data_IF_096242219876
#
_entry.id   IF_096242219876
#
_cell.length_a   1.000
_cell.length_b   1.000
_cell.length_c   1.000
_cell.angle_alpha   90.00
_cell.angle_beta   90.00
_cell.angle_gamma   90.00
#
_symmetry.space_group_name_H-M   'P 1'
#
loop_
_entity.id
_entity.type
_entity.pdbx_description
1 polymer ?
#
# COMPACT_ATOMS: atom_id res chain seq x y z
N UNK A 1 -2.22 5.83 11.69
CA UNK A 1 -0.91 6.11 10.79
C UNK A 1 0.57 5.70 11.12
N UNK A 2 0.79 6.93 12.00
CA UNK A 2 2.10 7.31 12.71
C UNK A 2 2.70 5.76 13.44
N UNK A 3 2.31 5.41 14.15
CA UNK A 3 2.44 3.88 14.73
C UNK A 3 2.91 2.84 13.17
N UNK A 4 2.57 3.24 12.25
CA UNK A 4 2.60 1.81 11.46
C UNK A 4 4.04 2.34 10.65
N UNK A 5 3.62 3.64 10.41
CA UNK A 5 4.86 4.07 9.88
C UNK A 5 6.29 4.09 10.28
N UNK A 6 6.02 4.48 11.99
CA UNK A 6 7.39 4.31 12.95
C UNK A 6 7.19 2.94 12.82
N UNK A 7 7.02 1.82 12.84
CA UNK A 7 7.15 0.14 12.87
C UNK A 7 8.26 0.27 11.26
N UNK A 8 8.00 1.02 10.17
CA UNK A 8 8.29 0.50 8.72
C UNK A 8 9.70 1.25 8.74
N UNK A 9 10.08 2.17 9.62
CA UNK A 9 11.72 2.62 10.02
C UNK A 9 11.97 2.10 10.93
N UNK A 10 11.28 1.17 12.02
CA UNK A 10 11.58 0.33 13.36
C UNK A 10 12.62 -0.82 12.39
N UNK A 11 13.23 -1.73 13.40
CA UNK A 11 13.98 -2.72 12.84
C UNK A 11 13.20 -3.97 13.67
N UNK A 12 12.46 -3.49 14.55
CA UNK A 12 11.11 -4.99 14.58
C UNK A 12 10.88 -6.27 13.72
N UNK A 13 10.94 -6.96 13.92
CA UNK A 13 10.56 -8.95 13.41
C UNK A 13 9.38 -8.62 13.04
N UNK A 14 8.64 -8.32 14.11
CA UNK A 14 7.64 -8.61 14.04
C UNK A 14 5.96 -7.27 14.76
N UNK A 15 4.94 -6.90 14.02
CA UNK A 15 4.65 -5.60 14.41
C UNK A 15 3.83 -6.31 15.99
N UNK A 16 3.67 -7.42 16.75
CA UNK A 16 3.08 -8.05 17.43
C UNK A 16 3.81 -7.47 19.02
N UNK A 17 5.33 -7.46 18.51
CA UNK A 17 6.66 -7.21 19.45
C UNK A 17 6.83 -5.42 19.35
N UNK A 18 6.63 -4.76 18.30
CA UNK A 18 7.13 -3.27 18.30
C UNK A 18 5.76 -2.80 19.08
N UNK A 19 4.33 -3.60 18.98
CA UNK A 19 3.22 -3.05 19.49
C UNK A 19 3.20 -2.94 20.49
N UNK A 20 3.61 -4.19 21.34
CA UNK A 20 3.34 -4.87 22.90
C UNK A 20 4.87 -3.67 23.48
N UNK A 21 5.71 -3.86 23.42
CA UNK A 21 7.48 -3.44 23.82
C UNK A 21 7.10 -2.02 23.25
N UNK A 22 7.63 -1.64 22.50
CA UNK A 22 7.75 -0.27 22.09
C UNK A 22 6.28 0.63 22.04
N UNK A 23 5.30 0.32 21.40
CA UNK A 23 4.20 1.64 21.50
C UNK A 23 3.42 1.62 23.09
N UNK A 24 2.91 0.59 23.51
CA UNK A 24 2.49 0.51 24.88
C UNK A 24 3.82 0.62 26.03
N UNK A 25 5.04 0.92 26.34
CA UNK A 25 6.03 0.46 27.17
C UNK A 25 6.47 1.94 26.53
N UNK A 26 7.03 2.52 26.28
CA UNK A 26 7.94 3.34 26.02
C UNK A 26 6.87 4.86 25.40
N UNK A 27 6.07 4.68 24.64
CA UNK A 27 5.33 5.41 24.03
C UNK A 27 3.87 5.93 24.78
N UNK A 28 3.57 5.47 25.69
CA UNK A 28 2.71 5.04 26.37
C UNK A 28 2.16 6.46 27.20
N UNK A 29 2.72 7.67 27.05
CA UNK A 29 2.33 8.84 27.00
C UNK A 29 1.74 9.34 25.45
N UNK A 30 2.72 9.54 24.90
CA UNK A 30 1.99 9.77 23.02
C UNK A 30 0.85 9.80 22.87
N UNK A 31 0.85 7.69 22.97
CA UNK A 31 -0.75 7.47 22.85
C UNK A 31 -1.76 7.55 24.12
N UNK A 32 -1.90 8.09 24.57
CA UNK A 32 -3.22 8.30 26.11
C UNK A 32 -3.98 7.41 25.94
N UNK A 33 -4.63 6.96 24.98
CA UNK A 33 -5.82 6.07 24.71
C UNK A 33 -4.81 4.61 23.89
N UNK A 34 -4.33 3.89 24.61
CA UNK A 34 -4.05 2.79 24.17
C UNK A 34 -5.14 1.53 24.18
N UNK A 35 -5.38 1.50 22.81
CA UNK A 35 -5.90 0.25 22.21
C UNK A 35 -5.73 -1.15 22.65
N UNK A 36 -6.05 -1.54 22.53
CA UNK A 36 -5.69 -3.05 22.55
C UNK A 36 -5.49 -3.64 21.19
N UNK A 37 -4.38 -4.67 21.11
CA UNK A 37 -3.34 -4.74 19.97
C UNK A 37 -4.54 -5.97 19.08
N UNK A 38 -5.32 -6.40 19.72
CA UNK A 38 -6.44 -6.88 18.61
C UNK A 38 -7.67 -5.84 18.46
N UNK A 39 -7.70 -4.79 18.87
CA UNK A 39 -8.50 -3.71 18.73
C UNK A 39 -7.76 -2.95 17.36
N UNK A 40 -6.67 -2.77 17.91
CA UNK A 40 -5.48 -1.74 16.13
C UNK A 40 -5.21 -2.99 15.11
N UNK A 41 -5.24 -4.71 15.17
CA UNK A 41 -5.64 -4.55 13.70
C UNK A 41 -6.81 -5.13 13.29
N UNK A 42 -8.31 -5.12 14.06
CA UNK A 42 -9.19 -4.85 13.48
C UNK A 42 -9.13 -3.33 12.98
N UNK A 43 -9.07 -2.37 13.27
CA UNK A 43 -8.98 -1.12 12.41
C UNK A 43 -7.98 -0.85 12.02
N UNK A 44 -6.51 -1.70 11.45
CA UNK A 44 -5.82 -1.64 10.41
C UNK A 44 -6.35 -1.53 9.04
N UNK A 45 -7.46 -1.96 8.61
CA UNK A 45 -8.08 -2.05 7.03
C UNK A 45 -8.69 -0.59 6.90
N UNK A 46 -9.23 -0.01 8.47
CA UNK A 46 -9.77 1.48 8.06
C UNK A 46 -8.54 2.50 7.81
N UNK A 47 -7.08 2.16 8.62
CA UNK A 47 -5.70 2.79 8.35
C UNK A 47 -5.09 2.40 6.82
N UNK A 48 -5.50 1.48 6.66
CA UNK A 48 -4.89 1.06 4.93
C UNK A 48 -5.24 2.32 4.14
N UNK A 49 -6.71 1.87 4.20
CA UNK A 49 -7.43 2.93 2.94
C UNK A 49 -7.14 4.49 3.35
N UNK A 50 -6.95 4.98 4.36
CA UNK A 50 -6.10 6.19 4.45
C UNK A 50 -5.21 6.35 4.21
N UNK A 51 -4.25 5.23 4.15
CA UNK A 51 -3.08 5.72 3.53
C UNK A 51 -2.59 5.61 2.19
N UNK A 52 -3.54 4.76 1.45
CA UNK A 52 -3.87 4.83 -0.06
C UNK A 52 -4.17 6.04 -0.40
N UNK A 53 -5.01 6.40 0.20
CA UNK A 53 -5.83 7.97 -0.07
C UNK A 53 -4.60 9.04 -0.04
N UNK A 54 -3.76 9.07 1.08
CA UNK A 54 -2.71 9.87 1.75
C UNK A 54 -1.94 9.87 0.20
N UNK A 55 -1.41 8.57 0.06
CA UNK A 55 -0.52 8.41 -1.35
C UNK A 55 -1.32 9.12 -2.47
N UNK A 56 -2.08 8.64 -2.72
CA UNK A 56 -2.75 8.85 -4.24
C UNK A 56 -2.70 10.47 -4.59
N UNK A 57 -2.75 11.22 -2.91
CA UNK A 57 -3.10 13.12 -2.75
C UNK A 57 -1.80 13.32 -3.08
N UNK A 58 -0.21 12.78 -2.53
CA UNK A 58 0.71 13.61 -2.02
C UNK A 58 1.89 13.27 -2.52
N UNK A 59 1.90 11.86 -2.93
CA UNK A 59 3.25 10.85 -3.03
C UNK A 59 3.49 10.62 -4.53
N UNK A 60 2.85 11.28 -5.75
CA UNK A 60 2.57 11.02 -6.85
C UNK A 60 3.64 11.84 -7.74
N UNK A 61 4.89 11.23 -8.46
CA UNK A 61 5.38 12.08 -9.47
C UNK A 61 5.00 12.89 -10.60
N UNK A 62 5.68 13.30 -11.34
CA UNK A 62 4.83 14.02 -12.58
C UNK A 62 5.16 12.94 -13.75
N UNK A 63 3.78 13.04 -14.86
CA UNK A 63 3.61 12.15 -15.83
C UNK A 63 4.88 12.84 -16.62
N UNK A 64 5.91 12.73 -16.90
CA UNK A 64 7.29 13.51 -17.84
C UNK A 64 7.37 11.90 -18.75
N UNK A 65 7.83 12.53 -19.74
CA UNK A 65 8.56 11.08 -20.67
C UNK A 65 7.51 9.61 -20.90
N UNK A 66 8.39 9.04 -21.03
CA UNK A 66 8.04 7.51 -21.49
C UNK A 66 7.12 6.56 -20.06
N UNK A 67 5.54 5.93 -19.81
CA UNK A 67 5.16 5.55 -18.91
C UNK A 67 5.37 3.83 -18.85
N UNK A 68 5.45 3.33 -17.88
CA UNK A 68 5.47 2.23 -17.61
C UNK A 68 4.56 1.80 -16.73
N UNK A 69 3.75 0.30 -17.39
CA UNK A 69 2.85 -0.18 -17.00
C UNK A 69 2.88 -1.48 -15.96
N UNK A 70 2.65 -1.73 -14.54
CA UNK A 70 3.62 -3.13 -14.04
C UNK A 70 2.62 -3.44 -13.20
N UNK A 71 2.30 -4.34 -12.87
CA UNK A 71 1.37 -5.27 -12.02
C UNK A 71 1.76 -6.31 -10.83
N UNK A 72 1.61 -6.08 -9.69
CA UNK A 72 2.38 -6.42 -8.18
C UNK A 72 1.58 -7.46 -7.69
N UNK A 73 1.38 -8.96 -7.62
CA UNK A 73 0.68 -9.24 -6.57
C UNK A 73 0.99 -8.81 -5.18
N UNK A 74 -0.22 -8.76 -4.13
CA UNK A 74 0.14 -8.65 -2.70
C UNK A 74 -0.54 -9.66 -1.74
N UNK A 75 -0.23 -10.47 -0.88
CA UNK A 75 -0.52 -11.47 -0.03
C UNK A 75 -0.66 -10.37 0.77
N UNK A 76 -2.03 -10.24 1.09
CA UNK A 76 -2.35 -9.72 2.61
C UNK A 76 -2.10 -11.01 3.41
N UNK A 77 -2.59 -12.38 3.63
CA UNK A 77 -2.10 -13.66 4.65
C UNK A 77 -1.10 -14.59 3.98
N UNK A 78 -0.47 -15.29 4.12
CA UNK A 78 -0.24 -17.17 4.11
C UNK A 78 -1.10 -17.71 4.26
N UNK A 79 -1.12 -18.15 2.58
CA UNK A 79 -2.44 -18.93 2.13
C UNK A 79 -2.62 -19.95 3.17
N UNK A 80 -1.74 -20.69 4.01
CA UNK A 80 -2.14 -21.58 4.99
C UNK A 80 -3.41 -20.82 5.96
N UNK A 81 -2.97 -19.65 5.90
CA UNK A 81 -3.71 -18.57 7.58
C UNK A 81 -5.05 -18.19 6.95
N UNK A 82 -5.36 -17.85 5.44
CA UNK A 82 -6.21 -17.10 4.73
C UNK A 82 -7.90 -17.46 5.24
N UNK A 83 -8.18 -18.12 6.61
CA UNK A 83 -10.02 -19.17 6.67
C UNK A 83 -9.91 -18.44 8.19
N UNK A 84 -8.76 -18.26 8.73
CA UNK A 84 -8.33 -17.70 9.82
C UNK A 84 -8.64 -15.98 10.37
N UNK A 85 -7.51 -15.64 9.70
CA UNK A 85 -7.40 -14.13 9.73
C UNK A 85 -8.57 -13.50 8.54
N UNK A 86 -9.65 -12.42 9.28
CA UNK A 86 -10.93 -11.70 8.69
C UNK A 86 -10.67 -10.65 8.41
N UNK A 87 -9.22 -9.92 8.06
CA UNK A 87 -9.00 -8.14 8.78
C UNK A 87 -9.32 -7.93 7.54
N UNK A 88 -9.50 -8.58 6.31
CA UNK A 88 -9.82 -7.78 5.05
C UNK A 88 -10.87 -8.57 4.38
N UNK A 89 -11.62 -9.60 4.93
CA UNK A 89 -12.60 -10.87 4.52
C UNK A 89 -13.58 -9.80 3.73
N UNK A 90 -13.90 -10.30 2.53
CA UNK A 90 -14.27 -9.68 1.39
C UNK A 90 -13.61 -8.41 0.67
N UNK A 91 -12.44 -8.11 1.11
CA UNK A 91 -11.79 -7.39 0.03
C UNK A 91 -10.98 -7.74 -0.28
N UNK A 92 -9.96 -8.87 0.47
CA UNK A 92 -8.98 -9.87 -0.13
C UNK A 92 -9.53 -10.73 -0.96
N UNK A 93 -8.59 -11.49 -2.38
CA UNK A 93 -9.28 -12.17 -3.19
C UNK A 93 -8.27 -12.86 -3.42
N UNK A 94 -8.77 -14.13 -3.69
CA UNK A 94 -7.53 -15.13 -4.79
C UNK A 94 -7.23 -15.47 -5.40
N UNK A 95 -5.72 -15.02 -6.19
CA UNK A 95 -5.68 -14.94 -7.30
C UNK A 95 -4.43 -15.63 -7.66
N UNK A 96 -3.84 -15.97 -8.93
CA UNK A 96 -2.66 -16.62 -9.71
C UNK A 96 -2.07 -16.14 -10.30
N UNK A 97 -0.83 -15.90 -9.76
CA UNK A 97 -0.01 -15.01 -10.66
C UNK A 97 1.36 -15.60 -11.13
N UNK A 98 2.53 -14.85 -11.55
CA UNK A 98 3.68 -15.50 -11.45
C UNK A 98 4.33 -16.68 -10.74
N UNK A 99 4.34 -15.97 -9.49
CA UNK A 99 4.93 -16.86 -7.92
C UNK A 99 4.44 -17.39 -7.16
N UNK A 100 2.95 -17.85 -8.14
CA UNK A 100 2.38 -19.18 -7.69
C UNK A 100 0.51 -18.55 -7.15
N UNK A 101 0.30 -19.13 -6.20
CA UNK A 101 -1.00 -18.68 -5.46
C UNK A 101 -1.12 -17.69 -4.43
N UNK A 102 -2.22 -16.87 -4.42
CA UNK A 102 -1.78 -15.50 -3.28
C UNK A 102 -3.45 -14.88 -3.04
N UNK A 103 -3.72 -14.90 -1.59
CA UNK A 103 -4.92 -14.49 -1.34
C UNK A 103 -4.33 -12.94 -0.45
N UNK A 104 -4.90 -12.22 -1.47
CA UNK A 104 -4.73 -10.42 -1.26
C UNK A 104 -5.37 -9.60 -2.44
N UNK A 105 -4.67 -8.67 -2.71
CA UNK A 105 -4.44 -7.82 -3.67
C UNK A 105 -3.69 -7.80 -4.66
N UNK A 106 -3.74 -6.89 -6.06
CA UNK A 106 -3.21 -7.08 -7.12
C UNK A 106 -2.77 -5.25 -7.23
N UNK A 107 -1.47 -4.94 -7.07
CA UNK A 107 -1.38 -3.17 -7.57
C UNK A 107 -0.38 -2.82 -8.57
N UNK A 108 -1.91 -2.47 -9.61
CA UNK A 108 -1.07 -1.89 -10.99
C UNK A 108 -0.51 -0.20 -10.62
N UNK A 109 0.76 -0.23 -11.26
CA UNK A 109 1.57 0.60 -10.82
C UNK A 109 1.47 1.75 -11.86
N UNK A 110 1.59 2.45 -12.48
CA UNK A 110 2.43 3.48 -13.48
C UNK A 110 3.53 4.52 -13.18
N UNK A 111 4.68 4.15 -13.77
CA UNK A 111 5.63 4.47 -13.33
C UNK A 111 6.78 5.83 -14.50
N UNK A 112 7.26 6.90 -14.42
CA UNK A 112 8.02 7.45 -15.36
C UNK A 112 9.31 6.53 -15.72
N UNK A 113 9.87 7.22 -16.97
CA UNK A 113 11.40 6.40 -17.07
C UNK A 113 12.37 6.98 -15.87
N UNK A 114 12.14 7.73 -15.00
CA UNK A 114 12.82 8.03 -13.93
C UNK A 114 12.66 7.32 -12.58
N UNK A 115 11.82 6.48 -12.54
CA UNK A 115 11.77 5.60 -11.89
C UNK A 115 10.45 5.91 -10.75
N UNK A 116 10.24 7.12 -11.16
CA UNK A 116 9.01 7.71 -9.80
C UNK A 116 7.76 6.93 -10.21
N UNK A 117 6.75 6.65 -9.46
CA UNK A 117 4.99 6.53 -9.43
C UNK A 117 4.45 7.39 -9.42
N UNK A 118 3.75 7.24 -10.90
CA UNK A 118 2.51 8.62 -11.27
C UNK A 118 1.23 8.31 -10.78
N UNK A 119 0.64 6.78 -10.74
CA UNK A 119 -0.03 6.86 -10.07
C UNK A 119 -0.50 4.94 -9.66
N UNK A 120 -1.36 4.78 -9.09
CA UNK A 120 -1.94 2.80 -8.74
C UNK A 120 -3.32 2.75 -8.61
N UNK A 121 -3.66 1.74 -8.97
CA UNK A 121 -4.70 1.14 -8.71
C UNK A 121 -4.48 -0.32 -7.76
N UNK A 122 -5.42 -0.35 -6.77
CA UNK A 122 -5.50 -1.36 -5.95
C UNK A 122 -6.35 -2.31 -6.04
N UNK A 123 -6.31 -3.70 -6.48
CA UNK A 123 -7.69 -4.14 -7.42
C UNK A 123 -7.55 -5.71 -5.80
N UNK A 124 -8.30 -6.53 -6.37
CA UNK A 124 -8.35 -7.66 -5.78
C UNK A 124 -7.58 -8.80 -6.28
N UNK A 125 -6.71 -9.48 -5.91
CA UNK A 125 -5.32 -10.48 -6.33
C UNK A 125 -6.27 -11.51 -7.85
N UNK A 126 -7.36 -11.49 -8.19
CA UNK A 126 -8.10 -12.49 -9.15
C UNK A 126 -8.57 -11.45 -10.03
N UNK A 127 -7.90 -10.16 -10.24
CA UNK A 127 -8.35 -9.40 -11.10
C UNK A 127 -7.10 -10.02 -12.29
N UNK A 128 -7.44 -10.56 -13.40
CA UNK A 128 -6.36 -10.74 -15.00
C UNK A 128 -5.71 -9.28 -15.35
N UNK A 129 -4.70 -8.63 -15.64
CA UNK A 129 -3.90 -7.79 -15.67
C UNK A 129 -4.57 -7.42 -17.21
N UNK A 130 -4.69 -8.33 -17.87
CA UNK A 130 -5.42 -8.40 -19.89
C UNK A 130 -6.60 -7.36 -19.44
N UNK A 131 -7.80 -7.07 -18.05
CA UNK A 131 -8.55 -6.86 -18.13
C UNK A 131 -8.52 -5.19 -18.14
N UNK A 132 -9.26 -4.54 -19.76
CA UNK A 132 -8.70 -3.40 -20.60
C UNK A 132 -9.01 -2.42 -19.22
N UNK A 133 -10.01 -2.32 -19.08
CA UNK A 133 -10.76 -1.88 -17.64
C UNK A 133 -9.63 -0.89 -17.02
N UNK A 134 -8.97 -1.36 -16.08
CA UNK A 134 -7.08 -0.96 -15.58
C UNK A 134 -6.51 -0.13 -16.65
N UNK A 135 -5.84 -1.13 -17.20
CA UNK A 135 -5.08 -0.53 -18.62
C UNK A 135 -5.78 0.80 -19.08
N UNK A 136 -6.67 0.88 -19.61
CA UNK A 136 -7.65 1.96 -19.76
C UNK A 136 -7.47 2.97 -18.98
N UNK A 137 -8.08 2.85 -17.46
CA UNK A 137 -7.83 3.85 -16.38
C UNK A 137 -6.98 4.36 -16.37
N UNK A 138 -5.29 3.44 -16.09
CA UNK A 138 -4.52 4.25 -16.07
C UNK A 138 -3.57 4.94 -17.37
N UNK A 139 -4.52 4.29 -18.53
CA UNK A 139 -3.27 5.09 -19.33
C UNK A 139 -4.38 6.53 -19.72
N UNK A 140 -5.78 6.71 -19.14
CA UNK A 140 -6.75 7.81 -19.44
C UNK A 140 -6.03 8.73 -18.25
N UNK A 141 -5.36 8.45 -17.39
CA UNK A 141 -5.10 9.54 -16.07
C UNK A 141 -3.66 9.58 -16.09
N UNK A 142 -3.11 9.10 -17.24
CA UNK A 142 -1.52 9.33 -17.86
C UNK A 142 -1.80 10.77 -18.63
N UNK A 143 -2.76 10.27 -19.73
CA UNK A 143 -3.23 11.43 -20.76
C UNK A 143 -3.80 12.70 -20.23
N UNK A 144 -4.55 12.39 -19.31
CA UNK A 144 -5.34 13.38 -18.53
C UNK A 144 -4.34 14.41 -17.12
N UNK A 145 -3.64 13.82 -17.02
CA UNK A 145 -2.25 14.01 -15.47
C UNK A 145 -1.04 15.15 -16.81
N UNK A 146 -0.39 14.39 -17.63
CA UNK A 146 0.22 14.50 -19.17
C UNK A 146 0.24 16.45 -19.27
N UNK A 147 -1.43 16.27 -19.52
CA UNK A 147 -1.57 18.15 -20.42
C UNK A 147 -2.00 18.88 -19.22
N UNK A 148 -1.72 18.59 -18.08
CA UNK A 148 -1.66 19.78 -16.55
C UNK A 148 -0.39 19.89 -16.13
N UNK A 149 1.02 19.21 -16.73
CA UNK A 149 2.09 18.51 -16.01
C UNK A 149 2.75 19.54 -16.52
N UNK A 150 2.15 20.58 -17.67
CA UNK A 150 3.05 21.55 -18.31
C UNK A 150 3.15 23.04 -18.08
N UNK A 151 2.69 23.18 -17.08
CA UNK A 151 2.56 24.27 -16.31
C UNK A 151 2.67 24.23 -14.75
N UNK A 152 3.31 23.64 -13.66
CA UNK A 152 3.80 23.93 -12.26
C UNK A 152 4.93 22.98 -11.75
N UNK A 153 5.35 24.25 -11.52
CA UNK A 153 6.71 24.15 -10.66
C UNK A 153 6.65 24.15 -9.52
N UNK A 154 7.83 23.33 -8.84
CA UNK A 154 8.20 23.24 -7.38
C UNK A 154 7.31 22.47 -6.85
N UNK A 155 7.81 20.97 -6.49
CA UNK A 155 7.74 20.64 -5.21
C UNK A 155 8.42 19.41 -4.68
N UNK A 156 9.68 19.56 -3.77
CA UNK A 156 10.98 18.55 -3.46
C UNK A 156 10.22 17.85 -2.29
N UNK A 157 10.69 16.71 -2.04
CA UNK A 157 11.24 15.76 -1.41
C UNK A 157 10.27 14.94 -0.90
N UNK A 158 10.68 13.65 -0.40
CA UNK A 158 10.10 12.15 0.17
C UNK A 158 9.61 11.25 -0.67
N UNK A 159 9.52 11.10 -1.57
CA UNK A 159 9.00 10.01 -2.45
C UNK A 159 9.07 8.99 -2.46
N UNK A 160 10.38 7.97 -2.00
CA UNK A 160 10.62 7.14 -1.55
C UNK A 160 9.94 6.10 -0.57
N UNK A 161 9.51 7.06 0.51
CA UNK A 161 9.30 6.58 1.98
C UNK A 161 8.19 6.33 1.80
N UNK A 162 7.58 7.04 1.21
CA UNK A 162 5.65 6.28 1.36
C UNK A 162 5.59 5.26 0.72
N UNK A 163 5.77 4.86 -0.42
CA UNK A 163 5.76 3.68 -0.80
C UNK A 163 6.17 2.10 -0.23
N UNK A 164 7.36 2.46 0.42
CA UNK A 164 7.91 1.57 1.63
C UNK A 164 6.92 1.11 2.50
N UNK A 165 6.79 2.47 3.00
CA UNK A 165 6.14 2.48 4.19
C UNK A 165 4.17 1.51 3.72
N UNK A 166 3.88 1.83 2.42
CA UNK A 166 2.81 1.09 1.65
C UNK A 166 3.20 -0.44 1.75
N UNK A 167 4.33 -1.00 1.13
CA UNK A 167 4.52 -2.48 1.17
C UNK A 167 4.48 -2.83 2.36
N UNK A 168 5.52 -2.12 3.86
CA UNK A 168 5.48 -2.82 5.13
C UNK A 168 3.96 -3.13 5.65
N UNK A 169 3.51 -1.94 5.82
CA UNK A 169 1.87 -2.15 6.30
C UNK A 169 1.42 -3.67 6.24
N UNK A 170 1.54 -3.59 4.44
CA UNK A 170 1.09 -4.73 4.15
C UNK A 170 1.54 -5.81 4.35
N UNK A 171 3.08 -6.34 4.43
CA UNK A 171 3.69 -7.32 5.37
C UNK A 171 3.11 -7.41 6.48
N UNK A 172 2.73 -6.76 7.27
CA UNK A 172 2.43 -6.91 8.76
C UNK A 172 1.51 -8.22 8.46
N UNK A 173 0.91 -8.17 7.71
CA UNK A 173 -0.68 -9.25 7.66
C UNK A 173 -0.04 -10.46 7.63
N UNK A 174 1.18 -10.54 7.10
CA UNK A 174 1.52 -11.81 6.49
C UNK A 174 2.10 -12.87 7.90
N UNK A 175 2.21 -11.78 8.85
CA UNK A 175 2.47 -12.46 10.68
C UNK A 175 1.23 -12.92 11.21
#
# INVERSE_FOLDING_TARGET
MTILAYYHFGTYRTFKEYYQDYIRSWLKKEFLTSISYNRFVELMPRVFFKMILFMKLYVFGKCIGTTFVGSTMFPVYHNARRYFNKVFAGLAKSGKGTMGWCHGFKMHLLCNDSGEVITFSLTGANVNDRVVEYGLYLQRYSKERYLLTEGTSNRNSSKIGSFRVFYSFMGLKQE
#
